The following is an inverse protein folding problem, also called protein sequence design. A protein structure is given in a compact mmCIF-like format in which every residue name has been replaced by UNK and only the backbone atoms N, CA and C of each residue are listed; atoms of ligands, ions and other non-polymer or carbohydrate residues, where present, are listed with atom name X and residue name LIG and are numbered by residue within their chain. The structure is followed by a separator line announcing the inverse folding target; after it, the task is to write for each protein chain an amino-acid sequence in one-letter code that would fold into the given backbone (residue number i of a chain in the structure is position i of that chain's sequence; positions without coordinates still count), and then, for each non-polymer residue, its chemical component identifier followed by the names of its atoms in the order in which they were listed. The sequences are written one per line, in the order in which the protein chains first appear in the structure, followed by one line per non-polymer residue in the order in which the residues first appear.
data_IF_184436931936
#
_entry.id   IF_184436931936
#
_cell.length_a   1.000
_cell.length_b   1.000
_cell.length_c   1.000
_cell.angle_alpha   90.00
_cell.angle_beta   90.00
_cell.angle_gamma   90.00
#
_symmetry.space_group_name_H-M   'P 1'
#
loop_
_entity.id
_entity.type
_entity.pdbx_description
1 polymer ?
#
# COMPACT_ATOMS: atom_id res chain seq x y z
N UNK A 1 -7.66 -7.57 10.14
CA UNK A 1 -9.46 -6.79 9.74
C UNK A 1 -9.02 -6.95 8.28
N UNK A 2 -9.91 -7.53 7.39
CA UNK A 2 -10.36 -7.90 6.09
C UNK A 2 -11.36 -7.01 5.49
N UNK A 3 -11.28 -6.09 4.63
CA UNK A 3 -12.10 -5.47 3.61
C UNK A 3 -13.32 -5.91 3.01
N UNK A 4 -14.67 -6.01 3.38
CA UNK A 4 -15.93 -6.38 2.91
C UNK A 4 -15.98 -6.46 1.57
N UNK A 5 -15.73 -5.33 0.74
CA UNK A 5 -15.49 -4.78 -0.35
C UNK A 5 -14.68 -4.24 -1.50
N UNK A 6 -14.28 -4.19 -2.50
CA UNK A 6 -13.69 -3.48 -3.47
C UNK A 6 -13.81 -2.03 -3.58
N UNK A 7 -12.76 -1.41 -3.19
CA UNK A 7 -12.72 0.09 -3.20
C UNK A 7 -12.48 0.27 -4.48
N UNK A 8 -13.26 1.01 -5.42
CA UNK A 8 -12.62 1.42 -7.24
C UNK A 8 -11.80 2.76 -7.09
N UNK A 9 -11.19 3.33 -7.24
CA UNK A 9 -10.47 4.44 -7.85
C UNK A 9 -10.70 4.12 -9.69
N UNK A 10 -10.23 5.35 -10.25
CA UNK A 10 -9.92 5.44 -11.86
C UNK A 10 -9.06 4.69 -12.73
N UNK A 11 -7.71 4.20 -11.91
CA UNK A 11 -6.66 3.54 -12.33
C UNK A 11 -6.45 2.58 -11.88
N UNK A 12 -6.86 2.49 -10.40
CA UNK A 12 -6.62 0.80 -9.37
C UNK A 12 -8.11 0.88 -8.91
N UNK A 13 -7.94 -0.49 -8.52
CA UNK A 13 -8.94 -0.61 -7.31
C UNK A 13 -8.20 -1.67 -6.01
N UNK A 14 -8.93 -1.35 -4.69
CA UNK A 14 -8.37 -1.74 -3.50
C UNK A 14 -9.28 -3.51 -3.30
N UNK A 15 -9.04 -3.92 -3.46
CA UNK A 15 -9.37 -5.77 -3.17
C UNK A 15 -8.89 -6.39 -1.50
N UNK A 16 -9.51 -6.95 -1.48
CA UNK A 16 -9.31 -8.14 -0.09
C UNK A 16 -7.88 -8.56 -0.37
N UNK A 17 -7.06 -8.72 0.33
CA UNK A 17 -5.59 -9.55 0.46
C UNK A 17 -5.90 -10.70 0.05
N UNK A 18 -5.31 -11.57 -1.27
CA UNK A 18 -5.83 -12.84 -1.45
C UNK A 18 -4.41 -13.68 -1.35
N UNK A 19 -4.15 -14.50 -0.30
CA UNK A 19 -3.03 -15.49 -0.05
C UNK A 19 -3.09 -16.54 -1.72
N UNK A 20 -3.71 -16.75 -2.87
CA UNK A 20 -3.56 -17.05 -4.23
C UNK A 20 -2.70 -15.90 -4.81
N UNK A 21 -2.74 -15.07 -4.28
CA UNK A 21 -1.75 -13.89 -5.05
C UNK A 21 0.06 -13.91 -4.50
N UNK A 22 0.07 -15.07 -3.79
CA UNK A 22 1.46 -15.15 -3.59
C UNK A 22 2.17 -15.62 -4.34
N UNK A 23 1.96 -16.13 -5.82
CA UNK A 23 3.18 -16.18 -7.04
C UNK A 23 3.72 -14.64 -7.71
N UNK A 24 2.63 -14.04 -7.31
CA UNK A 24 3.21 -12.58 -7.69
C UNK A 24 3.68 -11.68 -6.78
N UNK A 25 3.87 -11.98 -5.46
CA UNK A 25 4.55 -11.78 -4.47
C UNK A 25 5.98 -11.81 -4.07
N UNK A 26 6.22 -13.44 -4.57
CA UNK A 26 7.20 -14.26 -4.84
C UNK A 26 8.11 -13.25 -5.80
N UNK A 27 7.60 -13.24 -7.21
CA UNK A 27 8.20 -12.98 -8.17
C UNK A 27 8.57 -10.98 -7.83
N UNK A 28 7.83 -10.44 -7.78
CA UNK A 28 8.17 -8.87 -6.51
C UNK A 28 8.98 -8.42 -5.62
N UNK A 29 8.91 -9.38 -5.01
CA UNK A 29 10.26 -9.95 -3.15
C UNK A 29 11.22 -10.20 -3.89
N UNK A 30 11.48 -11.02 -4.71
CA UNK A 30 12.59 -11.68 -5.27
C UNK A 30 12.90 -11.11 -6.35
N UNK A 31 12.67 -9.61 -6.82
CA UNK A 31 13.23 -9.19 -7.76
C UNK A 31 13.93 -7.53 -7.26
N UNK A 32 14.96 -7.14 -7.31
CA UNK A 32 16.10 -6.13 -6.69
C UNK A 32 15.76 -5.34 -7.25
N UNK A 33 15.08 -4.76 -8.33
CA UNK A 33 14.60 -3.75 -8.87
C UNK A 33 13.41 -3.09 -7.94
N UNK A 34 12.28 -3.92 -7.75
CA UNK A 34 10.88 -3.75 -6.78
C UNK A 34 11.41 -3.68 -5.40
N UNK A 35 12.36 -4.05 -4.86
CA UNK A 35 12.68 -4.42 -3.46
C UNK A 35 13.84 -3.35 -2.69
N UNK A 36 14.47 -2.65 -3.67
CA UNK A 36 15.16 -1.58 -4.17
C UNK A 36 15.34 -0.85 -2.74
N UNK A 37 14.12 -0.31 -2.38
CA UNK A 37 14.02 1.07 -1.50
C UNK A 37 13.15 -0.12 -0.19
N UNK A 38 12.76 -0.93 -0.34
CA UNK A 38 11.34 -1.86 0.44
C UNK A 38 12.42 -1.95 1.69
N UNK A 39 13.42 -2.40 2.20
CA UNK A 39 13.82 -2.16 3.06
C UNK A 39 14.67 -1.68 3.94
N UNK A 40 15.38 0.14 3.38
CA UNK A 40 15.00 0.83 3.93
C UNK A 40 17.05 0.91 3.52
N UNK A 41 17.53 0.73 5.19
CA UNK A 41 19.19 0.88 4.96
C UNK A 41 19.54 -0.22 5.14
N UNK A 42 18.97 -1.13 5.63
CA UNK A 42 18.87 -2.14 6.11
C UNK A 42 19.49 -3.25 5.35
N UNK A 43 18.74 -3.19 3.54
CA UNK A 43 18.86 -3.76 2.48
C UNK A 43 18.04 -4.90 2.52
N UNK A 44 17.86 -6.00 1.74
CA UNK A 44 16.84 -6.90 1.47
C UNK A 44 17.66 -8.41 2.40
N UNK A 45 16.85 -9.05 3.00
CA UNK A 45 16.91 -10.20 3.44
C UNK A 45 17.74 -11.09 2.74
N UNK A 46 18.63 -11.49 3.77
CA UNK A 46 19.66 -12.80 2.83
C UNK A 46 18.85 -14.29 2.14
N UNK A 47 17.53 -14.23 2.58
CA UNK A 47 17.16 -15.27 1.97
C UNK A 47 16.01 -15.35 1.51
N UNK A 48 15.41 -15.61 0.35
CA UNK A 48 14.55 -15.10 -0.84
C UNK A 48 13.30 -16.03 -0.51
N UNK A 49 12.06 -14.71 -0.44
CA UNK A 49 10.87 -14.96 -0.24
C UNK A 49 10.59 -16.56 -0.87
N UNK A 50 10.02 -17.24 -0.42
CA UNK A 50 8.53 -18.48 -0.90
C UNK A 50 7.83 -18.45 -0.68
N UNK A 51 7.12 -19.48 -2.16
CA UNK A 51 5.61 -19.37 -2.00
C UNK A 51 5.30 -19.63 -0.88
N UNK A 52 5.74 -20.85 -0.25
CA UNK A 52 4.55 -21.68 1.02
C UNK A 52 5.09 -20.50 2.31
N UNK A 53 5.82 -19.82 2.35
CA UNK A 53 6.17 -18.83 3.29
C UNK A 53 5.42 -17.49 3.37
N UNK A 54 5.32 -17.28 1.68
CA UNK A 54 4.10 -16.09 1.26
C UNK A 54 2.83 -16.62 1.60
N UNK A 55 2.49 -17.42 1.13
CA UNK A 55 0.86 -17.81 1.56
C UNK A 55 0.50 -17.97 3.32
N UNK A 56 1.42 -19.03 3.96
CA UNK A 56 1.34 -18.53 5.25
C UNK A 56 1.06 -17.22 5.90
N UNK A 57 2.35 -16.01 5.41
CA UNK A 57 2.10 -14.71 5.69
C UNK A 57 0.86 -14.32 5.39
N UNK A 58 0.55 -14.16 3.95
CA UNK A 58 -0.84 -13.72 3.61
C UNK A 58 -2.11 -14.22 4.60
N UNK A 59 -2.04 -15.56 4.90
CA UNK A 59 -3.45 -16.28 6.28
C UNK A 59 -3.26 -15.40 7.54
N UNK A 60 -1.79 -15.43 7.52
CA UNK A 60 -1.65 -15.02 8.83
C UNK A 60 -2.54 -13.02 8.68
N UNK A 61 -1.41 -12.62 7.92
CA UNK A 61 -2.11 -11.20 7.67
C UNK A 61 -3.81 -11.22 7.91
N UNK A 62 -4.50 -12.10 7.30
CA UNK A 62 -5.93 -12.04 7.64
C UNK A 62 -6.39 -12.15 9.00
N UNK A 63 -5.79 -13.03 9.46
CA UNK A 63 -6.06 -13.51 10.53
C UNK A 63 -5.67 -12.14 11.67
N UNK A 64 -4.81 -11.22 11.56
CA UNK A 64 -4.39 -10.36 12.35
C UNK A 64 -4.90 -8.84 12.34
N UNK A 65 -6.25 -9.11 13.58
CA UNK A 65 -7.02 -7.74 14.03
C UNK A 65 -5.86 -6.42 14.06
N UNK A 66 -5.09 -6.77 14.24
CA UNK A 66 -3.96 -5.26 14.02
C UNK A 66 -3.58 -5.03 12.43
N UNK A 67 -4.10 -6.09 11.85
CA UNK A 67 -3.68 -5.41 10.13
C UNK A 67 -5.13 -5.31 9.31
N UNK A 68 -4.41 -4.02 8.51
CA UNK A 68 -5.55 -4.64 7.47
C UNK A 68 -4.79 -4.47 6.10
N UNK A 69 -5.29 -5.24 5.59
CA UNK A 69 -4.14 -5.89 3.88
C UNK A 69 -5.36 -5.36 3.05
N UNK A 70 -4.34 -4.99 1.81
CA UNK A 70 -4.98 -4.95 0.36
C UNK A 70 -4.23 -5.42 -0.69
N UNK A 71 -5.16 -6.13 -1.70
CA UNK A 71 -4.40 -6.49 -3.12
C UNK A 71 -5.02 -4.74 -3.91
N UNK A 72 -3.87 -4.15 -4.29
CA UNK A 72 -3.73 -3.63 -5.55
C UNK A 72 -4.16 -4.37 -6.52
N UNK A 73 -5.14 -3.96 -7.43
CA UNK A 73 -5.64 -4.31 -8.19
C UNK A 73 -5.53 -3.69 -9.78
N UNK A 74 -4.89 -3.55 -10.64
CA UNK A 74 -5.33 -2.66 -12.36
C UNK A 74 -7.29 -2.20 -12.03
N UNK A 75 -7.40 -1.07 -12.48
CA UNK A 75 -9.15 -0.97 -13.03
C UNK A 75 -9.82 -1.57 -14.02
N UNK A 76 -10.52 -2.00 -13.93
CA UNK A 76 -11.07 -2.94 -15.17
C UNK A 76 -10.69 -4.59 -15.46
N UNK A 77 -9.66 -4.83 -14.73
CA UNK A 77 -8.97 -6.34 -14.82
C UNK A 77 -8.69 -7.03 -13.97
N UNK A 78 -8.71 -6.55 -13.33
CA UNK A 78 -8.73 -8.02 -11.47
C UNK A 78 -7.36 -8.54 -11.40
N UNK A 79 -5.96 -7.74 -12.19
CA UNK A 79 -5.09 -8.22 -11.86
C UNK A 79 -4.32 -7.88 -11.13
N UNK A 80 -3.74 -8.53 -9.77
CA UNK A 80 -2.98 -7.92 -8.40
C UNK A 80 -1.87 -7.38 -9.56
N UNK A 81 -1.19 -5.78 -9.16
CA UNK A 81 -0.65 -4.90 -9.42
C UNK A 81 0.19 -4.68 -8.50
N UNK A 82 0.06 -4.75 -7.21
CA UNK A 82 0.67 -4.41 -6.05
C UNK A 82 -0.10 -4.77 -4.58
N UNK A 83 0.36 -4.27 -3.82
CA UNK A 83 -0.34 -4.58 -2.17
C UNK A 83 -0.05 -3.21 -1.16
N UNK A 84 -0.96 -3.64 -0.37
CA UNK A 84 -0.77 -2.18 0.39
C UNK A 84 -1.25 -2.60 2.00
N UNK A 85 -0.94 -2.10 3.34
CA UNK A 85 -1.19 -2.50 4.10
C UNK A 85 -1.19 -0.91 4.97
N UNK A 86 -2.19 -1.01 6.43
CA UNK A 86 -2.28 -0.67 7.40
C UNK A 86 -1.88 -1.27 8.70
N UNK A 87 -0.53 -1.22 9.43
CA UNK A 87 -0.55 -1.68 10.84
C UNK A 87 -1.16 -1.15 11.80
N UNK A 88 -1.75 -1.20 12.66
CA UNK A 88 -3.06 -0.58 13.60
C UNK A 88 -1.73 0.01 14.61
N UNK A 89 -1.89 0.33 15.34
CA UNK A 89 -0.68 0.86 16.60
C UNK A 89 -1.66 1.77 17.40
N UNK A 90 -1.83 1.54 18.55
CA UNK A 90 -2.72 2.60 19.31
C UNK A 90 -4.42 2.63 18.80
N UNK A 91 -5.12 3.48 19.18
CA UNK A 91 -6.57 3.19 18.95
C UNK A 91 -6.93 4.38 17.79
N UNK A 92 -6.21 5.27 17.15
CA UNK A 92 -6.33 5.62 16.10
C UNK A 92 -4.90 6.06 14.98
N UNK A 93 -4.03 5.22 15.22
CA UNK A 93 -3.49 5.59 14.15
C UNK A 93 -2.60 3.95 13.88
N UNK A 94 -2.18 4.36 12.63
CA UNK A 94 -1.58 3.23 11.55
C UNK A 94 -0.51 3.59 11.20
N UNK A 95 0.89 2.31 10.78
CA UNK A 95 1.75 2.59 9.93
C UNK A 95 1.27 2.28 8.49
N UNK A 96 1.62 2.90 7.61
CA UNK A 96 1.15 2.65 6.11
C UNK A 96 2.43 2.17 5.15
N UNK A 97 2.35 1.05 4.49
CA UNK A 97 3.35 0.37 3.12
C UNK A 97 2.50 0.25 2.41
N UNK A 98 3.61 0.23 1.28
CA UNK A 98 2.64 0.19 0.06
C UNK A 98 3.65 -0.52 -0.78
N UNK A 99 3.63 -1.28 -1.70
CA UNK A 99 4.64 -1.65 -3.28
C UNK A 99 3.22 -2.31 -4.30
N UNK A 100 3.96 -1.42 -5.50
CA UNK A 100 3.72 -1.27 -6.84
C UNK A 100 4.53 -2.80 -7.50
N UNK A 101 4.22 -3.68 -7.55
CA UNK A 101 5.11 -4.85 -7.92
C UNK A 101 5.69 -5.12 -9.19
N UNK A 102 4.59 -4.71 -9.98
CA UNK A 102 4.56 -4.95 -11.62
C UNK A 102 4.78 -3.76 -11.71
N UNK A 103 6.05 -4.00 -12.63
CA UNK A 103 7.02 -2.62 -13.24
C UNK A 103 6.14 -1.71 -14.54
N UNK A 104 5.51 -2.12 -14.99
CA UNK A 104 4.55 -1.79 -16.16
C UNK A 104 3.75 -0.33 -15.61
N UNK A 105 3.01 -0.73 -14.43
CA UNK A 105 2.35 -0.06 -13.57
C UNK A 105 3.16 1.13 -12.84
N UNK A 106 4.77 1.40 -12.67
CA UNK A 106 5.01 2.18 -12.01
C UNK A 106 5.41 4.01 -12.36
N UNK A 107 5.14 4.70 -11.92
CA UNK A 107 4.92 6.32 -12.64
C UNK A 107 4.21 6.79 -12.96
N UNK A 108 3.24 5.78 -13.27
CA UNK A 108 1.88 6.17 -14.13
C UNK A 108 0.54 6.85 -12.92
N UNK A 109 0.58 6.75 -11.87
CA UNK A 109 0.10 7.54 -10.88
C UNK A 109 -0.79 6.25 -9.82
N UNK A 110 -0.67 5.25 -10.34
CA UNK A 110 -1.58 4.09 -9.94
C UNK A 110 -0.68 3.93 -8.32
N UNK A 111 0.02 3.92 -7.73
CA UNK A 111 0.79 4.19 -6.21
C UNK A 111 0.47 5.30 -5.87
N UNK A 112 0.17 6.22 -6.31
CA UNK A 112 -0.82 7.60 -5.70
C UNK A 112 -2.11 7.13 -5.47
N UNK A 113 -2.73 6.43 -6.58
CA UNK A 113 -4.24 6.66 -6.18
C UNK A 113 -4.89 5.59 -5.36
N UNK A 114 -3.70 4.66 -5.34
CA UNK A 114 -3.96 3.42 -4.11
C UNK A 114 -3.60 3.92 -2.81
N UNK A 115 -2.19 4.80 -2.79
CA UNK A 115 -2.38 5.34 -1.60
C UNK A 115 -3.52 6.60 -0.97
N UNK A 116 -4.27 7.09 -1.37
CA UNK A 116 -5.01 8.25 -1.11
C UNK A 116 -6.38 7.38 -1.10
N UNK A 117 -7.20 6.38 -1.82
CA UNK A 117 -7.78 5.27 -1.62
C UNK A 117 -7.65 4.63 -0.20
N UNK A 118 -6.22 4.40 0.25
CA UNK A 118 -5.90 3.53 1.33
C UNK A 118 -6.20 4.40 2.65
N UNK A 119 -6.08 5.70 2.41
CA UNK A 119 -5.89 7.09 3.56
C UNK A 119 -7.17 7.47 3.55
N UNK A 120 -8.14 7.26 2.62
CA UNK A 120 -9.66 7.58 2.72
C UNK A 120 -10.58 6.68 3.93
N UNK A 121 -10.13 5.13 3.07
CA UNK A 121 -10.45 4.11 4.00
C UNK A 121 -9.89 4.11 5.31
N UNK A 122 -8.93 4.74 5.62
CA UNK A 122 -8.54 4.59 7.26
C UNK A 122 -9.33 5.64 7.99
N UNK A 123 -9.39 6.72 7.51
CA UNK A 123 -9.96 8.28 8.38
C UNK A 123 -11.70 8.20 8.27
N UNK A 124 -12.44 7.18 6.79
CA UNK A 124 -13.94 7.78 6.98
C UNK A 124 -14.15 6.00 7.67
N UNK A 125 -13.58 5.05 7.35
CA UNK A 125 -14.31 3.33 7.84
C UNK A 125 -13.31 3.22 8.96
N UNK A 126 -12.29 3.47 9.04
CA UNK A 126 -11.32 2.84 10.88
C UNK A 126 -11.49 4.31 11.25
N UNK A 127 -11.55 5.14 11.23
CA UNK A 127 -11.39 6.27 12.11
C UNK A 127 -10.25 6.74 13.23
N UNK A 128 -9.72 6.74 11.88
CA UNK A 128 -8.10 6.72 12.68
C UNK A 128 -7.98 8.15 12.26
N UNK A 129 -7.11 8.94 12.95
CA UNK A 129 -6.75 10.44 13.34
C UNK A 129 -5.01 10.84 12.62
N UNK A 130 -4.47 9.48 12.21
CA UNK A 130 -2.81 9.77 11.83
C UNK A 130 -2.70 8.69 11.06
N UNK A 131 -1.62 8.61 10.33
CA UNK A 131 -1.15 7.75 9.34
C UNK A 131 0.51 8.16 9.07
N UNK A 132 0.96 7.07 9.60
CA UNK A 132 2.72 7.17 9.24
C UNK A 132 2.98 6.32 8.30
N UNK A 133 4.08 6.68 7.76
CA UNK A 133 4.84 5.79 6.90
C UNK A 133 6.68 6.29 6.87
N UNK A 134 7.15 5.46 6.66
CA UNK A 134 8.39 5.41 6.40
C UNK A 134 9.01 4.99 4.71
N UNK A 135 9.69 6.34 4.47
CA UNK A 135 10.27 6.26 3.16
C UNK A 135 11.62 6.41 2.80
N UNK A 136 12.26 5.70 2.27
CA UNK A 136 14.19 5.96 2.05
C UNK A 136 13.97 7.02 1.21
N UNK A 137 14.64 8.01 1.54
CA UNK A 137 14.94 9.22 0.59
C UNK A 137 15.52 9.11 -0.27
N UNK A 138 16.08 8.30 -0.78
CA UNK A 138 16.40 7.67 -2.18
C UNK A 138 15.20 7.92 -3.04
N UNK A 139 13.93 7.26 -2.78
CA UNK A 139 13.06 7.26 -3.17
C UNK A 139 12.32 8.12 -3.61
N UNK A 140 12.59 8.99 -4.38
CA UNK A 140 11.87 10.46 -5.00
C UNK A 140 10.72 10.53 -5.27
N UNK A 141 10.44 9.08 -5.96
CA UNK A 141 8.92 8.71 -6.64
C UNK A 141 8.13 8.17 -6.34
N UNK A 142 8.41 7.60 -4.54
CA UNK A 142 7.12 7.18 -3.63
C UNK A 142 6.82 8.59 -2.71
N UNK A 143 8.19 9.44 -2.66
CA UNK A 143 8.24 10.92 -1.70
C UNK A 143 7.05 12.15 -2.41
N UNK A 144 7.03 12.00 -4.00
CA UNK A 144 6.56 12.68 -4.66
C UNK A 144 5.00 12.26 -4.64
N UNK A 145 5.01 11.11 -4.60
CA UNK A 145 3.25 10.29 -5.07
C UNK A 145 2.82 10.65 -3.26
N UNK A 146 3.43 10.72 -2.18
CA UNK A 146 3.06 10.46 -1.02
C UNK A 146 2.79 12.25 -0.51
N UNK A 147 4.04 13.30 -0.90
CA UNK A 147 3.39 14.76 -1.14
C UNK A 147 2.11 14.99 -1.28
N UNK A 148 2.13 14.37 -3.13
CA UNK A 148 0.91 15.04 -3.42
C UNK A 148 -0.62 14.39 -2.73
N UNK A 149 -0.77 12.81 -2.33
CA UNK A 149 -1.73 12.51 -1.47
C UNK A 149 -1.75 13.59 -0.13
N UNK A 150 -0.83 14.43 0.54
CA UNK A 150 -1.16 15.43 1.28
C UNK A 150 -0.44 15.10 2.41
N UNK A 151 0.52 13.67 2.71
CA UNK A 151 1.70 13.56 3.53
C UNK A 151 2.61 14.61 3.81
N UNK A 152 3.21 14.92 4.86
CA UNK A 152 4.22 15.64 5.51
C UNK A 152 5.28 15.31 5.89
N UNK A 153 6.22 15.83 5.79
CA UNK A 153 7.51 15.14 5.97
C UNK A 153 7.58 15.27 7.76
N UNK A 154 8.43 14.37 8.44
CA UNK A 154 9.00 14.02 9.81
C UNK A 154 10.37 13.94 10.06
N UNK A 155 10.19 13.19 11.32
CA UNK A 155 11.64 13.03 11.33
C UNK A 155 12.61 12.44 10.66
N UNK A 156 13.44 12.33 10.23
CA UNK A 156 14.35 11.44 9.23
C UNK A 156 13.59 10.84 8.24
N UNK A 157 13.43 9.22 8.17
CA UNK A 157 13.00 8.78 6.99
C UNK A 157 11.61 8.98 7.32
N UNK A 158 10.29 9.60 7.89
CA UNK A 158 9.08 9.20 8.10
C UNK A 158 8.33 10.56 7.42
N UNK A 159 6.98 10.13 7.40
CA UNK A 159 6.36 11.09 6.57
C UNK A 159 4.55 10.77 7.19
N UNK A 160 3.87 11.89 7.86
CA UNK A 160 2.51 11.43 8.16
C UNK A 160 1.62 12.44 7.66
N UNK A 161 -0.03 11.52 7.72
CA UNK A 161 -0.88 12.08 7.25
C UNK A 161 -2.21 12.14 8.46
N UNK A 162 -2.99 13.38 8.32
CA UNK A 162 -4.35 13.46 9.52
C UNK A 162 -5.54 13.71 8.40
N UNK A 163 -6.30 13.59 8.87
CA UNK A 163 -7.59 13.83 7.81
C UNK A 163 -7.53 15.25 6.99
N UNK A 164 -7.61 15.97 7.64
CA UNK A 164 -7.30 17.48 7.49
C UNK A 164 -6.20 17.38 6.34
N UNK A 165 -5.38 16.91 6.34
CA UNK A 165 -4.13 17.07 4.90
C UNK A 165 -4.35 16.41 3.88
N UNK A 166 -5.57 15.10 4.05
CA UNK A 166 -5.68 14.25 2.81
C UNK A 166 -6.33 15.41 1.48
N UNK A 167 -5.77 15.10 0.40
CA UNK A 167 -5.90 16.10 -0.87
C UNK A 167 -6.63 14.64 -1.39
N UNK A 168 -8.40 15.00 -1.66
CA UNK A 168 -8.66 14.58 -2.56
C UNK A 168 -8.30 14.45 -4.22
N UNK A 169 -7.16 13.05 -4.56
CA UNK A 169 -7.66 13.03 -6.04
C UNK A 169 -8.91 13.27 -7.03
N UNK A 170 -8.87 14.29 -7.96
CA UNK A 170 -9.86 14.06 -8.45
C UNK A 170 -10.36 12.50 -8.95
N UNK A 171 -11.48 12.32 -8.32
CA UNK A 171 -12.14 10.33 -8.61
C UNK A 171 -12.90 11.15 -9.79
N UNK A 172 -12.59 10.15 -10.98
CA UNK A 172 -13.28 10.63 -11.92
C UNK A 172 -14.62 9.86 -11.53
N UNK A 173 -15.44 10.44 -11.24
CA UNK A 173 -16.39 9.72 -11.44
C UNK A 173 -16.62 9.09 -12.81
N UNK A 174 -16.83 8.18 -13.04
CA UNK A 174 -17.25 7.36 -14.01
C UNK A 174 -18.97 7.38 -14.03
N UNK A 175 -19.55 8.37 -14.87
CA UNK A 175 -20.53 8.04 -15.36
C UNK A 175 -20.98 6.96 -15.78
N UNK A 176 -22.32 6.34 -15.97
CA UNK A 176 -22.91 5.14 -16.13
C UNK A 176 -22.38 4.37 -17.81
#
# INVERSE_FOLDING_TARGET
MTIGERIRGALVALAPLDPADAPAWERWLNDPVTTRYLYGRRGPPDSVATLPELRSWGRQALADPHLVAFGIEEAGGGTVIGNARLQLWAWSRARFSILIGEAAHRGSGQGTEATALVCEYAFERLGLREIVLDVDQRNAAAIRAYLKVGFIPGRGDSMRLRPEGLRGLPLRTGGP
#
